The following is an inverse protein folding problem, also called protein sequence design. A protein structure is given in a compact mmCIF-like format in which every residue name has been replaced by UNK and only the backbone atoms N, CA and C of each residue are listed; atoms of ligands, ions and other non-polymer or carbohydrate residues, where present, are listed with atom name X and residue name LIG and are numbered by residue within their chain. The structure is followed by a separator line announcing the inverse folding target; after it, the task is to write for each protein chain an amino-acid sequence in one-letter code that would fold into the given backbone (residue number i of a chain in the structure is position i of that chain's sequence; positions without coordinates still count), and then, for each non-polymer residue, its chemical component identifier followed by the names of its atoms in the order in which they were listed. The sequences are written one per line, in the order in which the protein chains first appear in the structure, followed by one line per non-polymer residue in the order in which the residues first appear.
data_IF_483522589936
#
_entry.id   IF_483522589936
#
_cell.length_a   1.000
_cell.length_b   1.000
_cell.length_c   1.000
_cell.angle_alpha   90.00
_cell.angle_beta   90.00
_cell.angle_gamma   90.00
#
_symmetry.space_group_name_H-M   'P 1'
#
loop_
_entity.id
_entity.type
_entity.pdbx_description
1 polymer ?
#
# COMPACT_ATOMS: atom_id res chain seq x y z
N UNK A 1 61.72 -14.85 -25.14
CA UNK A 1 62.32 -15.04 -24.46
C UNK A 1 61.08 -15.03 -23.06
N UNK A 2 61.33 -15.88 -22.63
CA UNK A 2 60.26 -15.63 -20.98
C UNK A 2 60.37 -14.31 -20.35
N UNK A 3 59.71 -13.38 -19.79
CA UNK A 3 59.54 -12.95 -18.42
C UNK A 3 58.20 -13.27 -17.71
N UNK A 4 58.17 -14.49 -16.79
CA UNK A 4 57.07 -14.51 -15.89
C UNK A 4 57.15 -13.56 -14.38
N UNK A 5 56.08 -13.05 -13.96
CA UNK A 5 56.38 -12.13 -12.62
C UNK A 5 54.87 -12.58 -11.97
N UNK A 6 55.83 -14.33 -10.90
CA UNK A 6 54.72 -14.68 -9.97
C UNK A 6 54.84 -13.56 -9.03
N UNK A 7 53.90 -14.00 -7.83
CA UNK A 7 53.81 -14.19 -6.44
C UNK A 7 53.64 -12.30 -6.03
N UNK A 8 52.29 -12.26 -5.31
CA UNK A 8 51.48 -13.26 -3.99
C UNK A 8 50.32 -12.27 -3.95
N UNK A 9 49.31 -12.98 -3.25
CA UNK A 9 47.94 -12.70 -2.97
C UNK A 9 48.56 -12.74 -1.13
N UNK A 10 48.60 -11.24 -0.79
CA UNK A 10 48.13 -11.42 1.07
C UNK A 10 46.75 -11.79 1.37
N UNK A 11 46.53 -12.59 2.12
CA UNK A 11 46.11 -13.48 3.11
C UNK A 11 46.06 -12.31 4.49
N UNK A 12 44.66 -11.73 4.71
CA UNK A 12 44.19 -11.07 6.01
C UNK A 12 43.68 -11.83 6.90
N UNK A 13 43.91 -12.14 7.83
CA UNK A 13 43.63 -13.15 9.01
C UNK A 13 43.00 -11.75 10.02
N UNK A 14 41.15 -12.23 9.68
CA UNK A 14 40.39 -11.74 10.91
C UNK A 14 40.62 -12.48 12.11
N UNK A 15 41.11 -11.39 13.09
CA UNK A 15 41.33 -12.13 14.81
C UNK A 15 40.00 -11.68 14.83
N UNK A 16 39.80 -13.20 15.54
CA UNK A 16 38.58 -13.33 16.62
C UNK A 16 38.84 -12.46 17.70
N UNK A 17 38.34 -11.59 18.13
CA UNK A 17 38.35 -11.20 19.42
C UNK A 17 37.01 -11.60 20.30
N UNK A 18 37.90 -12.54 21.59
CA UNK A 18 36.89 -13.10 22.84
C UNK A 18 37.04 -12.38 24.04
N UNK A 19 36.54 -11.77 24.27
CA UNK A 19 36.43 -11.18 26.02
C UNK A 19 35.15 -9.58 25.42
N UNK A 20 34.25 -9.54 26.69
CA UNK A 20 33.93 -10.10 27.54
C UNK A 20 33.24 -8.77 28.50
N UNK A 21 32.40 -9.16 29.54
CA UNK A 21 31.83 -7.72 29.90
C UNK A 21 30.29 -8.17 30.66
N UNK A 22 29.98 -9.13 31.40
CA UNK A 22 29.02 -9.46 32.11
C UNK A 22 28.95 -8.51 33.23
N UNK A 23 28.57 -7.18 33.09
CA UNK A 23 27.89 -6.44 34.13
C UNK A 23 26.44 -6.68 34.81
N UNK A 24 26.79 -7.25 35.88
CA UNK A 24 25.20 -7.47 37.09
C UNK A 24 25.11 -6.09 37.38
N UNK A 25 23.23 -5.59 37.07
CA UNK A 25 22.69 -4.72 37.17
C UNK A 25 21.82 -5.22 38.20
N UNK A 26 22.24 -4.56 39.41
CA UNK A 26 21.47 -4.50 40.34
C UNK A 26 20.11 -4.42 40.32
N UNK A 27 19.27 -5.34 40.45
CA UNK A 27 17.74 -5.21 40.39
C UNK A 27 17.36 -4.72 41.64
N UNK A 28 16.71 -3.45 41.26
CA UNK A 28 15.87 -2.47 42.41
C UNK A 28 14.62 -3.05 42.27
N UNK A 29 14.01 -3.50 43.46
CA UNK A 29 12.62 -3.90 43.90
C UNK A 29 11.73 -2.62 43.12
N UNK A 30 11.40 -2.85 42.33
CA UNK A 30 10.12 -1.97 41.66
C UNK A 30 8.61 -2.54 41.97
N UNK A 31 7.54 -2.07 42.86
CA UNK A 31 6.51 -2.46 42.97
C UNK A 31 5.96 -3.03 42.24
N UNK A 32 5.08 -4.46 42.16
CA UNK A 32 4.43 -5.04 41.34
C UNK A 32 2.77 -4.16 41.03
N UNK A 33 2.62 -3.14 40.33
CA UNK A 33 1.24 -2.81 40.05
C UNK A 33 0.73 -4.15 39.19
N UNK A 34 0.15 -4.69 39.32
CA UNK A 34 -0.66 -5.63 38.79
C UNK A 34 -1.66 -5.16 37.37
N UNK A 35 -1.17 -4.69 36.31
CA UNK A 35 -2.03 -4.81 35.28
C UNK A 35 -2.60 -5.73 34.91
N UNK A 36 -3.56 -6.12 35.29
CA UNK A 36 -5.04 -7.09 34.55
C UNK A 36 -4.87 -7.04 32.83
N UNK A 37 -4.74 -7.39 32.26
CA UNK A 37 -4.28 -7.60 30.75
C UNK A 37 -5.57 -8.02 30.71
N UNK A 38 -6.56 -7.48 29.83
CA UNK A 38 -8.12 -8.00 29.21
C UNK A 38 -7.61 -9.45 28.74
N UNK A 39 -8.39 -10.17 28.98
CA UNK A 39 -8.02 -11.73 28.29
C UNK A 39 -7.96 -11.74 26.94
N UNK A 40 -8.52 -10.45 25.93
CA UNK A 40 -8.67 -9.93 24.66
C UNK A 40 -7.35 -9.54 24.16
N UNK A 41 -6.57 -8.64 24.92
CA UNK A 41 -5.48 -8.53 24.45
C UNK A 41 -4.37 -9.98 24.49
N UNK A 42 -4.38 -11.13 25.47
CA UNK A 42 -3.77 -12.09 25.20
C UNK A 42 -4.05 -12.72 23.87
N UNK A 43 -5.26 -12.81 23.81
CA UNK A 43 -6.08 -13.70 22.34
C UNK A 43 -5.45 -12.81 21.37
N UNK A 44 -5.11 -11.25 20.66
CA UNK A 44 -4.90 -10.93 19.70
C UNK A 44 -3.92 -10.73 19.64
N UNK A 45 -2.71 -10.87 20.96
CA UNK A 45 -0.93 -11.15 20.48
C UNK A 45 -1.08 -12.83 20.40
N UNK A 46 -1.42 -13.86 20.38
CA UNK A 46 -1.40 -15.11 20.25
C UNK A 46 -1.48 -14.85 18.43
N UNK A 47 -2.64 -14.14 17.86
CA UNK A 47 -3.34 -14.24 16.36
C UNK A 47 -1.78 -13.75 15.94
N UNK A 48 -1.51 -12.41 16.28
CA UNK A 48 -0.23 -11.85 15.84
C UNK A 48 1.27 -12.68 15.56
N UNK A 49 1.28 -13.24 16.96
CA UNK A 49 2.42 -14.29 16.78
C UNK A 49 2.34 -15.22 15.67
N UNK A 50 1.34 -16.03 15.97
CA UNK A 50 0.55 -16.77 14.46
C UNK A 50 0.76 -16.30 13.30
N UNK A 51 0.54 -14.73 13.00
CA UNK A 51 0.83 -14.76 11.94
C UNK A 51 2.13 -14.28 11.14
N UNK A 52 2.98 -13.40 12.50
CA UNK A 52 4.45 -13.53 12.11
C UNK A 52 5.08 -14.79 11.97
N UNK A 53 4.57 -15.89 12.76
CA UNK A 53 5.29 -17.16 12.73
C UNK A 53 5.40 -17.64 11.17
N UNK A 54 3.89 -17.48 10.53
CA UNK A 54 3.56 -18.20 8.91
C UNK A 54 4.24 -17.16 7.94
N UNK A 55 4.00 -15.57 8.69
CA UNK A 55 5.31 -14.91 7.73
C UNK A 55 6.50 -15.00 7.33
N UNK A 56 7.13 -15.55 8.79
CA UNK A 56 8.83 -16.00 8.93
C UNK A 56 8.65 -17.33 8.36
N UNK A 57 8.09 -18.07 8.48
CA UNK A 57 8.21 -19.42 7.51
C UNK A 57 8.23 -19.00 6.12
N UNK A 58 7.48 -18.53 5.47
CA UNK A 58 7.41 -18.33 4.23
C UNK A 58 7.97 -17.75 3.48
N UNK A 59 8.94 -16.95 4.23
CA UNK A 59 10.01 -16.16 3.86
C UNK A 59 11.39 -17.59 3.75
N UNK A 60 11.28 -18.23 5.38
CA UNK A 60 12.30 -18.97 4.90
C UNK A 60 12.04 -19.69 3.72
N UNK A 61 11.14 -20.59 3.39
CA UNK A 61 10.48 -21.47 2.10
C UNK A 61 10.98 -20.39 0.74
N UNK A 62 10.76 -19.26 0.51
CA UNK A 62 11.16 -18.57 -0.04
C UNK A 62 12.56 -17.91 -0.28
N UNK A 63 13.61 -18.14 0.59
CA UNK A 63 14.83 -18.08 0.72
C UNK A 63 15.77 -19.40 0.06
N UNK A 64 15.43 -20.62 0.88
CA UNK A 64 15.94 -21.66 0.51
C UNK A 64 15.72 -22.20 -0.96
N UNK A 65 14.10 -21.89 -1.94
CA UNK A 65 14.11 -21.84 -3.00
C UNK A 65 15.01 -21.26 -4.02
N UNK A 66 14.84 -20.02 -3.70
CA UNK A 66 16.16 -19.23 -4.16
C UNK A 66 17.52 -19.64 -4.68
N UNK A 67 18.07 -19.63 -3.39
CA UNK A 67 19.04 -20.67 -2.80
C UNK A 67 19.28 -22.14 -3.54
N UNK A 68 18.86 -22.80 -4.19
CA UNK A 68 18.56 -24.09 -4.32
C UNK A 68 18.75 -23.58 -5.98
N UNK A 69 18.02 -22.69 -6.27
CA UNK A 69 17.64 -21.81 -7.69
C UNK A 69 19.58 -21.46 -8.06
N UNK A 70 20.11 -21.06 -7.55
CA UNK A 70 21.63 -20.82 -7.55
C UNK A 70 22.49 -21.77 -7.42
N UNK A 71 22.25 -22.66 -6.52
CA UNK A 71 23.34 -23.68 -6.56
C UNK A 71 22.87 -24.37 -7.54
N UNK A 72 21.63 -24.67 -8.62
CA UNK A 72 21.71 -25.36 -9.89
C UNK A 72 22.26 -24.67 -11.03
N UNK A 73 21.88 -23.29 -11.10
CA UNK A 73 22.51 -22.19 -12.00
C UNK A 73 24.24 -22.42 -11.86
N UNK A 74 24.84 -22.43 -10.65
CA UNK A 74 26.46 -22.89 -10.83
C UNK A 74 26.87 -24.25 -10.90
N UNK A 75 25.81 -25.45 -11.10
CA UNK A 75 26.08 -26.59 -11.23
C UNK A 75 25.52 -26.56 -12.64
N UNK A 76 24.92 -25.92 -13.06
CA UNK A 76 25.09 -26.11 -14.78
C UNK A 76 25.80 -25.56 -15.65
N UNK A 77 26.44 -24.19 -15.19
CA UNK A 77 27.05 -23.27 -15.75
C UNK A 77 28.74 -24.48 -15.58
N UNK A 78 28.88 -24.99 -14.55
CA UNK A 78 29.93 -25.98 -14.34
C UNK A 78 30.23 -27.11 -15.26
N UNK A 79 29.75 -27.81 -15.38
CA UNK A 79 28.92 -28.31 -16.82
C UNK A 79 29.07 -28.34 -18.10
N UNK A 80 28.76 -26.75 -18.11
CA UNK A 80 28.61 -26.34 -19.61
C UNK A 80 30.10 -25.56 -20.18
N UNK A 81 31.00 -25.71 -18.96
CA UNK A 81 32.34 -25.22 -19.23
C UNK A 81 33.58 -26.58 -19.88
N UNK A 82 32.64 -28.02 -19.69
CA UNK A 82 33.52 -28.84 -20.15
C UNK A 82 32.75 -29.76 -21.14
N UNK A 83 31.75 -28.85 -21.96
CA UNK A 83 31.06 -30.25 -23.29
C UNK A 83 31.12 -29.19 -24.39
N UNK A 84 31.55 -29.41 -25.32
CA UNK A 84 30.89 -28.81 -26.82
C UNK A 84 29.78 -29.53 -26.88
N UNK A 85 28.54 -28.68 -26.61
CA UNK A 85 27.08 -29.08 -26.98
C UNK A 85 26.91 -29.77 -28.44
N UNK A 86 26.61 -30.60 -28.24
CA UNK A 86 25.97 -31.08 -29.62
C UNK A 86 24.79 -30.41 -30.09
N UNK A 87 24.90 -30.42 -32.08
CA UNK A 87 24.13 -29.19 -32.41
C UNK A 87 22.65 -29.97 -31.96
N UNK A 88 22.72 -31.08 -31.90
CA UNK A 88 21.37 -32.14 -31.54
C UNK A 88 21.22 -31.46 -30.09
N UNK A 89 21.88 -31.41 -29.20
CA UNK A 89 21.30 -31.51 -27.84
C UNK A 89 21.02 -29.36 -27.44
N UNK A 90 21.30 -28.44 -28.60
CA UNK A 90 20.82 -27.24 -28.37
C UNK A 90 19.85 -27.28 -29.11
N UNK A 91 19.20 -27.97 -30.32
CA UNK A 91 17.97 -28.34 -31.20
C UNK A 91 16.65 -28.31 -29.66
N UNK A 92 16.95 -29.39 -28.92
CA UNK A 92 16.22 -30.44 -28.00
C UNK A 92 16.10 -29.11 -26.61
N UNK A 93 16.84 -28.14 -26.59
CA UNK A 93 17.21 -27.04 -25.29
C UNK A 93 16.33 -26.19 -25.46
N UNK A 94 16.13 -25.87 -26.97
CA UNK A 94 15.28 -25.20 -27.70
C UNK A 94 13.78 -25.10 -28.03
N UNK A 95 13.53 -26.52 -27.86
CA UNK A 95 12.20 -27.21 -28.45
C UNK A 95 11.93 -26.84 -26.80
N UNK A 96 12.69 -27.49 -25.75
CA UNK A 96 12.24 -27.66 -24.38
C UNK A 96 11.90 -25.99 -23.86
N UNK A 97 13.16 -24.88 -24.42
CA UNK A 97 12.60 -23.44 -24.06
C UNK A 97 10.94 -22.94 -24.90
N UNK A 98 11.03 -23.12 -25.76
CA UNK A 98 9.34 -22.91 -26.34
C UNK A 98 8.16 -23.53 -25.59
N UNK A 99 8.65 -24.89 -25.49
CA UNK A 99 7.27 -25.26 -24.72
C UNK A 99 7.04 -24.90 -23.22
N UNK A 100 7.69 -24.50 -22.75
CA UNK A 100 8.08 -23.94 -21.45
C UNK A 100 7.31 -22.06 -21.40
N UNK A 101 7.43 -21.68 -22.50
CA UNK A 101 6.88 -20.30 -22.90
C UNK A 101 5.38 -20.70 -23.62
N UNK A 102 4.88 -21.59 -24.51
CA UNK A 102 3.55 -22.20 -24.26
C UNK A 102 2.74 -21.75 -22.87
N UNK A 103 3.57 -23.10 -22.41
CA UNK A 103 2.83 -23.56 -20.85
C UNK A 103 2.27 -22.27 -20.09
N UNK A 104 3.66 -21.28 -19.91
CA UNK A 104 3.51 -19.76 -19.18
C UNK A 104 2.43 -19.35 -19.63
N UNK A 105 2.06 -19.37 -21.10
CA UNK A 105 1.19 -18.41 -21.82
C UNK A 105 -0.12 -19.19 -21.63
N UNK A 106 -0.16 -19.86 -21.88
CA UNK A 106 -1.71 -20.74 -21.29
C UNK A 106 -1.92 -20.89 -20.17
N UNK A 107 -0.89 -20.63 -19.32
CA UNK A 107 -1.25 -20.32 -17.46
C UNK A 107 -1.22 -18.75 -17.35
N UNK A 108 -1.46 -18.12 -17.97
CA UNK A 108 -1.31 -16.11 -17.99
C UNK A 108 -2.87 -16.65 -18.44
N UNK A 109 -3.31 -17.34 -19.53
CA UNK A 109 -4.46 -16.56 -20.72
C UNK A 109 -5.58 -17.49 -19.63
N UNK A 110 -5.41 -18.99 -18.67
CA UNK A 110 -6.27 -19.19 -18.28
C UNK A 110 -6.74 -18.41 -16.73
N UNK A 111 -5.67 -17.54 -16.22
CA UNK A 111 -5.50 -17.07 -15.09
C UNK A 111 -6.32 -15.72 -15.65
N UNK A 112 -6.52 -15.05 -16.69
CA UNK A 112 -7.22 -14.06 -17.27
C UNK A 112 -8.26 -14.11 -17.04
N UNK A 113 -8.99 -15.22 -17.67
CA UNK A 113 -10.18 -16.11 -18.12
C UNK A 113 -10.94 -16.13 -17.26
N UNK A 114 -10.58 -16.94 -15.95
CA UNK A 114 -11.02 -17.25 -14.61
C UNK A 114 -11.44 -16.03 -13.81
N UNK A 115 -10.42 -14.69 -13.87
CA UNK A 115 -10.71 -13.24 -13.59
C UNK A 115 -11.90 -12.67 -14.34
N UNK A 116 -12.26 -12.82 -15.37
CA UNK A 116 -12.91 -12.15 -16.30
C UNK A 116 -14.72 -13.29 -16.14
N UNK A 117 -14.59 -14.09 -15.94
CA UNK A 117 -15.51 -15.45 -15.22
C UNK A 117 -15.74 -14.55 -13.98
N UNK A 118 -15.26 -14.43 -12.73
CA UNK A 118 -15.60 -13.74 -11.51
C UNK A 118 -16.04 -12.77 -11.55
N UNK A 119 -15.96 -12.09 -12.70
CA UNK A 119 -16.66 -10.60 -13.06
C UNK A 119 -17.73 -10.56 -13.59
N UNK A 120 -18.08 -11.74 -14.40
CA UNK A 120 -19.41 -12.07 -14.98
C UNK A 120 -20.62 -12.61 -13.56
N UNK A 121 -20.00 -13.53 -13.12
CA UNK A 121 -21.03 -13.71 -12.26
C UNK A 121 -21.23 -13.05 -11.36
N UNK A 122 -20.25 -11.87 -10.73
CA UNK A 122 -20.59 -10.99 -9.61
C UNK A 122 -21.76 -9.63 -10.63
N UNK A 123 -21.80 -9.91 -11.73
CA UNK A 123 -22.98 -9.08 -12.20
C UNK A 123 -24.06 -9.84 -12.37
N UNK A 124 -24.29 -10.67 -12.27
CA UNK A 124 -25.34 -11.66 -11.75
C UNK A 124 -26.41 -11.27 -10.69
N UNK A 125 -25.86 -11.04 -9.92
CA UNK A 125 -26.93 -10.57 -8.70
C UNK A 125 -27.42 -9.52 -8.43
N UNK A 126 -27.09 -8.22 -9.85
CA UNK A 126 -27.52 -6.93 -10.05
C UNK A 126 -28.70 -6.89 -10.74
N UNK A 127 -29.13 -8.24 -11.31
CA UNK A 127 -30.18 -8.05 -12.57
C UNK A 127 -31.50 -7.56 -12.14
N UNK A 128 -32.14 -6.95 -11.39
CA UNK A 128 -33.02 -5.71 -11.08
C UNK A 128 -32.76 -4.39 -10.98
N UNK A 129 -33.52 -3.30 -11.85
CA UNK A 129 -33.25 -2.10 -12.36
C UNK A 129 -32.04 -1.83 -13.31
N UNK A 130 -32.77 -2.58 -14.63
CA UNK A 130 -32.56 -1.47 -15.80
C UNK A 130 -33.18 -1.69 -16.69
N UNK A 131 -34.18 -1.29 -17.84
CA UNK A 131 -34.41 -1.16 -18.66
C UNK A 131 -34.32 0.43 -18.79
N UNK A 132 -34.30 0.45 -20.48
CA UNK A 132 -33.84 2.30 -20.68
C UNK A 132 -32.37 2.74 -20.78
N UNK A 133 -31.95 2.50 -21.63
CA UNK A 133 -31.62 3.01 -22.95
C UNK A 133 -29.94 2.36 -23.62
N UNK A 134 -30.93 1.54 -24.25
CA UNK A 134 -30.05 1.96 -26.04
C UNK A 134 -29.85 3.28 -26.29
N UNK A 135 -28.41 3.68 -26.59
CA UNK A 135 -28.02 4.13 -28.07
C UNK A 135 -26.58 4.28 -27.71
N UNK A 136 -26.17 3.81 -28.90
CA UNK A 136 -24.93 3.69 -29.77
C UNK A 136 -23.53 5.21 -29.20
N UNK A 137 -22.32 5.20 -29.02
CA UNK A 137 -21.53 5.26 -29.80
C UNK A 137 -20.02 5.07 -29.10
N UNK A 138 -19.19 4.47 -29.35
CA UNK A 138 -17.95 4.51 -28.44
C UNK A 138 -17.10 5.69 -29.23
N UNK A 139 -16.49 6.46 -28.61
CA UNK A 139 -15.38 7.04 -28.74
C UNK A 139 -14.64 7.13 -27.39
N UNK A 140 -13.23 6.89 -27.86
CA UNK A 140 -11.98 6.87 -26.89
C UNK A 140 -11.58 8.15 -27.05
N UNK A 141 -12.22 8.82 -25.53
CA UNK A 141 -11.23 9.90 -25.46
C UNK A 141 -11.18 10.44 -23.70
N UNK A 142 -9.86 10.20 -23.25
CA UNK A 142 -9.52 11.57 -22.05
C UNK A 142 -10.84 11.46 -20.79
N UNK A 143 -9.61 11.16 -19.95
CA UNK A 143 -10.08 11.13 -18.48
C UNK A 143 -9.98 12.84 -18.36
N UNK A 144 -11.08 13.42 -18.22
CA UNK A 144 -11.33 14.29 -17.45
C UNK A 144 -13.26 14.55 -17.61
N UNK A 145 -13.56 14.60 -16.14
CA UNK A 145 -14.81 14.42 -15.89
C UNK A 145 -15.69 15.96 -16.38
N UNK A 146 -17.07 15.63 -17.04
CA UNK A 146 -17.66 16.52 -17.11
C UNK A 146 -17.99 17.68 -16.07
N UNK A 147 -17.31 18.64 -17.05
CA UNK A 147 -17.62 19.98 -16.69
C UNK A 147 -19.04 20.53 -16.38
N UNK A 148 -19.27 21.27 -14.79
CA UNK A 148 -20.30 21.27 -14.05
C UNK A 148 -20.61 22.65 -14.63
N UNK A 149 -20.57 23.18 -15.94
CA UNK A 149 -20.89 25.06 -15.63
C UNK A 149 -22.01 24.92 -15.73
N UNK A 150 -23.00 24.29 -16.55
CA UNK A 150 -24.58 24.83 -16.25
C UNK A 150 -25.62 24.23 -15.71
N UNK A 151 -25.16 23.79 -14.40
CA UNK A 151 -26.42 23.11 -13.43
C UNK A 151 -26.98 24.25 -12.81
N UNK A 152 -28.11 24.39 -13.05
CA UNK A 152 -29.14 25.42 -12.46
C UNK A 152 -28.55 25.26 -10.83
N UNK A 153 -27.92 26.33 -10.19
CA UNK A 153 -28.63 26.32 -8.44
C UNK A 153 -30.36 26.33 -8.11
N UNK A 154 -30.64 24.79 -7.38
CA UNK A 154 -32.11 24.45 -7.45
C UNK A 154 -31.79 25.05 -5.81
N UNK A 155 -32.86 25.88 -4.78
CA UNK A 155 -32.30 26.64 -3.45
C UNK A 155 -33.37 24.76 -3.30
N UNK A 156 -32.71 24.45 -1.58
CA UNK A 156 -33.36 23.76 -0.82
C UNK A 156 -35.03 24.13 -0.65
N UNK A 157 -36.09 23.14 -1.10
CA UNK A 157 -37.35 23.28 -0.73
C UNK A 157 -37.91 22.82 0.59
N UNK A 158 -37.87 24.09 1.61
CA UNK A 158 -38.64 23.68 3.21
C UNK A 158 -39.56 22.74 2.87
N UNK A 159 -39.39 21.61 3.30
CA UNK A 159 -40.79 20.95 2.98
C UNK A 159 -41.28 20.54 4.55
N UNK A 160 -42.25 21.75 5.11
CA UNK A 160 -42.86 21.61 6.52
C UNK A 160 -44.24 20.93 5.89
N UNK A 161 -44.43 19.95 6.79
CA UNK A 161 -46.05 19.39 6.56
C UNK A 161 -46.26 18.74 5.56
N UNK A 162 -46.31 17.35 5.71
CA UNK A 162 -47.57 16.52 5.95
C UNK A 162 -47.40 15.31 6.83
N UNK A 163 -48.60 15.19 7.49
CA UNK A 163 -48.80 14.49 8.97
C UNK A 163 -50.05 13.34 7.86
N UNK A 164 -49.37 12.06 7.65
CA UNK A 164 -50.76 11.18 7.64
C UNK A 164 -49.95 10.27 7.75
N UNK A 165 -50.70 9.30 9.29
CA UNK A 165 -51.10 7.58 8.89
C UNK A 165 -50.39 6.53 8.07
N UNK A 166 -50.37 5.51 8.52
CA UNK A 166 -50.57 3.92 8.20
C UNK A 166 -50.01 3.16 8.46
N UNK A 167 -49.98 2.40 9.57
CA UNK A 167 -49.54 1.20 9.79
C UNK A 167 -50.33 -0.23 8.71
N UNK A 168 -49.38 -1.18 8.36
CA UNK A 168 -49.64 -2.48 9.59
C UNK A 168 -48.38 -3.12 9.56
N UNK A 169 -48.75 -4.10 10.46
CA UNK A 169 -48.92 -5.60 10.69
C UNK A 169 -47.71 -6.08 10.11
N UNK A 170 -46.88 -6.99 11.39
CA UNK A 170 -46.13 -8.26 10.99
C UNK A 170 -46.56 -9.11 10.06
N UNK A 171 -45.57 -9.72 9.38
CA UNK A 171 -45.92 -11.48 9.31
C UNK A 171 -44.24 -11.80 9.15
N UNK A 172 -44.91 -12.96 10.00
CA UNK A 172 -44.15 -14.09 11.02
C UNK A 172 -43.72 -15.07 9.80
N UNK A 173 -42.29 -15.59 9.35
CA UNK A 173 -42.04 -16.76 8.51
C UNK A 173 -41.16 -17.17 9.02
N UNK A 174 -41.14 -18.69 9.99
CA UNK A 174 -40.49 -19.83 10.66
C UNK A 174 -39.80 -20.53 9.07
N UNK A 175 -38.27 -20.32 9.52
CA UNK A 175 -37.84 -21.85 8.57
C UNK A 175 -37.04 -22.17 9.92
N UNK A 176 -36.95 -23.15 10.23
CA UNK A 176 -35.92 -23.93 11.19
C UNK A 176 -35.47 -24.91 9.82
N UNK A 177 -33.96 -24.47 9.97
CA UNK A 177 -32.88 -25.51 9.46
C UNK A 177 -31.51 -25.43 10.07
N UNK A 178 -31.42 -25.71 10.66
CA UNK A 178 -29.94 -26.19 11.23
C UNK A 178 -28.92 -26.79 10.77
N UNK A 179 -27.93 -26.17 10.78
CA UNK A 179 -26.85 -26.75 10.30
C UNK A 179 -25.45 -26.00 11.40
N UNK A 180 -24.93 -26.80 12.06
CA UNK A 180 -24.25 -26.29 13.31
C UNK A 180 -22.55 -26.13 12.79
N UNK A 181 -21.80 -25.38 12.96
CA UNK A 181 -20.27 -25.72 13.62
C UNK A 181 -19.67 -24.34 14.35
N UNK A 182 -20.12 -24.48 15.68
CA UNK A 182 -19.13 -24.29 16.64
C UNK A 182 -18.44 -22.67 16.89
N UNK A 183 -19.13 -21.71 17.11
CA UNK A 183 -19.02 -20.91 18.55
C UNK A 183 -17.53 -20.83 19.56
N UNK A 184 -17.57 -19.26 18.72
CA UNK A 184 -17.01 -19.24 20.33
C UNK A 184 -17.49 -17.13 20.01
N UNK A 185 -18.51 -17.00 20.66
CA UNK A 185 -18.79 -15.93 21.35
C UNK A 185 -17.79 -15.01 22.42
N UNK A 186 -17.51 -14.06 21.88
CA UNK A 186 -17.33 -12.91 22.37
C UNK A 186 -18.49 -11.49 22.54
N UNK A 187 -19.00 -12.01 23.96
CA UNK A 187 -19.79 -11.08 24.16
C UNK A 187 -19.30 -9.40 24.53
N UNK A 188 -19.79 -8.47 23.42
CA UNK A 188 -19.10 -7.28 24.04
C UNK A 188 -20.41 -6.50 24.47
N UNK A 189 -20.29 -6.19 25.98
CA UNK A 189 -21.49 -5.35 26.19
C UNK A 189 -21.66 -4.30 25.86
N UNK A 190 -22.47 -4.31 24.98
CA UNK A 190 -23.79 -2.60 24.69
C UNK A 190 -23.31 -1.99 26.04
N UNK A 191 -23.02 -1.16 26.83
CA UNK A 191 -24.17 0.08 27.41
C UNK A 191 -24.63 1.09 26.81
N UNK A 192 -26.41 0.57 27.41
CA UNK A 192 -27.29 1.14 26.69
C UNK A 192 -26.98 2.76 27.53
N UNK A 193 -27.14 3.56 26.43
CA UNK A 193 -27.05 5.16 27.41
C UNK A 193 -28.00 6.08 26.54
N UNK A 194 -29.44 5.46 26.30
CA UNK A 194 -30.59 6.33 26.18
C UNK A 194 -30.62 7.54 27.37
N UNK A 195 -30.55 8.59 27.38
CA UNK A 195 -31.61 9.32 26.75
C UNK A 195 -31.62 10.95 26.71
N UNK A 196 -32.12 11.49 25.57
CA UNK A 196 -32.98 12.93 25.55
C UNK A 196 -31.62 13.87 25.38
N UNK A 197 -31.41 14.54 23.59
CA UNK A 197 -32.45 15.45 23.64
C UNK A 197 -32.64 15.22 21.91
N UNK A 198 -33.96 15.83 21.12
CA UNK A 198 -34.27 15.71 19.94
C UNK A 198 -33.64 16.87 19.41
N UNK A 199 -33.14 16.70 17.86
CA UNK A 199 -33.34 17.67 16.91
C UNK A 199 -32.70 16.54 15.56
N UNK A 200 -33.28 16.41 14.58
CA UNK A 200 -33.57 15.97 12.75
C UNK A 200 -31.97 15.34 12.95
N UNK A 201 -31.70 14.28 13.22
CA UNK A 201 -30.61 13.65 12.71
C UNK A 201 -30.79 12.69 11.38
N UNK A 202 -31.40 13.56 10.16
CA UNK A 202 -31.18 12.49 9.02
C UNK A 202 -30.17 11.43 8.78
N UNK A 203 -30.85 10.09 8.91
CA UNK A 203 -30.35 8.69 8.95
C UNK A 203 -29.25 8.86 8.26
N UNK A 204 -27.87 9.11 9.07
CA UNK A 204 -26.53 9.28 8.32
C UNK A 204 -26.61 7.23 7.53
N UNK A 205 -25.69 7.28 6.45
CA UNK A 205 -26.26 6.30 5.59
C UNK A 205 -25.37 5.03 6.35
N UNK A 206 -25.84 4.17 6.92
CA UNK A 206 -25.32 3.58 7.50
C UNK A 206 -24.25 2.32 6.59
N UNK A 207 -23.34 2.73 6.44
CA UNK A 207 -22.09 2.00 6.06
C UNK A 207 -22.31 0.54 6.36
N UNK A 208 -23.02 -0.30 5.73
CA UNK A 208 -23.15 -1.41 6.13
C UNK A 208 -22.26 -2.57 6.00
N UNK A 209 -21.46 -2.21 5.66
CA UNK A 209 -19.81 -3.19 5.55
C UNK A 209 -18.95 -2.45 6.38
N UNK A 210 -18.97 -2.05 7.09
CA UNK A 210 -17.92 -1.34 7.78
C UNK A 210 -16.97 -2.35 8.55
N UNK A 211 -17.31 -3.47 9.25
CA UNK A 211 -17.13 -4.93 9.68
C UNK A 211 -15.92 -5.47 8.16
N UNK A 212 -16.85 -5.68 7.36
CA UNK A 212 -16.41 -6.45 5.81
C UNK A 212 -14.74 -5.45 5.72
N UNK A 213 -15.26 -4.45 5.75
CA UNK A 213 -13.82 -3.35 5.32
C UNK A 213 -13.04 -2.18 6.28
N UNK A 214 -13.17 -3.32 7.63
CA UNK A 214 -12.25 -2.62 8.99
C UNK A 214 -10.91 -2.36 8.57
N UNK A 215 -10.14 -3.53 7.81
CA UNK A 215 -8.67 -2.99 7.78
C UNK A 215 -8.72 -1.81 6.23
N UNK A 216 -9.55 -1.70 5.68
CA UNK A 216 -9.46 -0.10 4.70
C UNK A 216 -9.98 1.09 5.47
N UNK A 217 -10.90 1.21 6.82
CA UNK A 217 -11.00 2.07 7.15
C UNK A 217 -9.67 2.58 8.26
N UNK A 218 -9.02 1.60 8.53
CA UNK A 218 -8.11 1.70 9.61
C UNK A 218 -7.14 2.16 8.60
N UNK A 219 -6.50 2.02 7.63
CA UNK A 219 -5.61 2.53 6.56
C UNK A 219 -5.92 3.59 6.08
N UNK A 220 -7.32 3.64 5.74
CA UNK A 220 -7.96 5.33 5.53
C UNK A 220 -7.45 5.83 6.49
N UNK A 221 -7.55 5.77 8.01
CA UNK A 221 -7.40 6.58 9.14
C UNK A 221 -5.68 6.73 9.43
N UNK A 222 -5.07 5.94 8.96
CA UNK A 222 -3.67 5.78 9.44
C UNK A 222 -2.80 6.92 8.19
N UNK A 223 -3.50 6.70 7.23
CA UNK A 223 -2.90 7.18 6.07
C UNK A 223 -3.61 8.48 5.42
N UNK A 224 -4.45 9.33 6.34
CA UNK A 224 -5.09 10.55 6.09
C UNK A 224 -5.45 11.53 7.43
N UNK A 225 -5.49 10.79 8.03
CA UNK A 225 -6.20 11.54 9.29
C UNK A 225 -4.45 11.53 10.75
N UNK A 226 -4.23 10.28 10.55
CA UNK A 226 -2.67 9.94 11.26
C UNK A 226 -1.40 10.65 10.73
N UNK A 227 -1.54 11.03 9.50
CA UNK A 227 -0.53 11.34 8.58
C UNK A 227 -0.52 12.98 8.47
N UNK A 228 -0.11 13.48 8.70
CA UNK A 228 0.13 15.01 8.52
C UNK A 228 0.35 15.60 7.26
N UNK A 229 -0.43 16.55 6.63
CA UNK A 229 -0.31 16.95 5.68
C UNK A 229 0.12 18.29 5.87
N UNK A 230 0.85 18.79 4.51
CA UNK A 230 1.24 20.13 4.73
C UNK A 230 2.86 20.63 4.81
N UNK A 231 3.32 18.97 4.27
CA UNK A 231 4.90 18.75 4.30
C UNK A 231 5.52 19.54 2.79
N UNK A 232 6.01 20.61 2.59
CA UNK A 232 6.67 20.98 1.53
C UNK A 232 7.78 20.17 0.73
N UNK A 233 8.49 19.67 -0.60
CA UNK A 233 8.64 19.59 -1.26
C UNK A 233 10.33 20.38 -1.57
N UNK A 234 11.29 20.60 -1.09
CA UNK A 234 12.07 21.58 -1.69
C UNK A 234 12.79 22.23 -3.01
N UNK A 235 12.48 20.26 -3.83
CA UNK A 235 12.34 20.87 -5.19
C UNK A 235 11.69 21.04 -6.05
N UNK A 236 9.83 21.08 -5.80
CA UNK A 236 8.80 20.91 -6.31
C UNK A 236 7.96 22.29 -5.74
N UNK A 237 8.26 22.41 -4.51
CA UNK A 237 7.40 23.62 -3.36
C UNK A 237 5.96 23.15 -3.38
N UNK A 238 5.74 21.46 -3.60
CA UNK A 238 4.16 21.00 -3.40
C UNK A 238 4.26 20.75 -2.41
N UNK A 239 3.16 20.61 -1.59
CA UNK A 239 2.31 20.01 -0.24
C UNK A 239 2.42 18.50 -0.38
N UNK A 240 3.04 17.66 0.62
CA UNK A 240 2.78 16.29 0.74
C UNK A 240 2.47 15.97 2.13
N UNK A 241 1.75 15.00 2.71
CA UNK A 241 2.26 13.88 3.47
C UNK A 241 3.37 13.82 4.26
N UNK A 242 3.75 13.91 5.56
CA UNK A 242 4.86 13.31 6.22
C UNK A 242 5.33 12.21 5.55
N UNK A 243 4.72 11.06 5.33
CA UNK A 243 5.42 9.88 4.63
C UNK A 243 5.32 9.74 3.70
N UNK A 244 4.88 11.04 2.53
CA UNK A 244 5.51 10.86 1.25
C UNK A 244 6.64 11.69 1.13
N UNK A 245 7.17 12.30 1.55
CA UNK A 245 8.45 13.24 1.90
C UNK A 245 9.23 11.88 2.40
N UNK A 246 10.85 11.99 1.71
CA UNK A 246 12.46 11.34 2.17
C UNK A 246 13.38 12.82 2.63
N UNK A 247 13.74 12.46 3.93
CA UNK A 247 14.59 13.33 3.96
C UNK A 247 16.21 12.89 3.80
N UNK A 248 16.71 13.90 3.09
CA UNK A 248 18.58 13.54 2.66
C UNK A 248 19.48 14.21 3.09
N UNK A 249 19.94 13.54 4.16
CA UNK A 249 20.94 14.12 4.91
C UNK A 249 22.06 14.81 3.65
N UNK A 250 22.73 16.26 4.03
CA UNK A 250 23.10 16.59 3.14
C UNK A 250 24.68 16.37 3.21
N UNK A 251 25.46 15.01 3.15
CA UNK A 251 26.45 14.26 2.93
C UNK A 251 27.05 13.64 1.86
N UNK A 252 28.62 13.32 2.12
CA UNK A 252 28.88 12.40 0.74
C UNK A 252 28.47 11.33 0.37
N UNK A 253 27.97 10.65 1.57
CA UNK A 253 27.66 9.12 1.68
C UNK A 253 26.06 9.14 0.57
N UNK A 254 25.32 10.44 0.72
CA UNK A 254 24.12 10.73 -0.25
C UNK A 254 24.36 10.46 -1.48
N UNK A 255 23.32 9.20 -2.17
CA UNK A 255 23.71 9.12 -3.37
C UNK A 255 22.75 10.60 -4.07
N UNK A 256 23.57 10.99 -5.41
CA UNK A 256 22.84 12.22 -5.99
C UNK A 256 22.91 13.45 -5.58
N UNK A 257 23.44 13.47 -4.44
CA UNK A 257 24.23 14.75 -3.37
C UNK A 257 24.87 16.13 -4.38
N UNK A 258 26.21 15.49 -5.01
CA UNK A 258 26.17 16.60 -5.85
C UNK A 258 25.46 16.98 -6.84
N UNK A 259 24.52 16.72 -7.34
CA UNK A 259 23.23 17.04 -8.26
C UNK A 259 22.21 17.50 -7.24
N UNK A 260 21.85 17.67 -6.43
CA UNK A 260 21.30 18.56 -5.46
C UNK A 260 21.75 19.32 -4.84
N UNK A 261 23.05 19.40 -4.69
CA UNK A 261 23.99 20.82 -4.08
C UNK A 261 23.97 21.78 -5.75
N UNK A 262 23.92 20.80 -6.75
CA UNK A 262 23.90 22.05 -7.91
C UNK A 262 22.84 22.72 -8.11
N UNK A 263 21.84 22.27 -8.10
CA UNK A 263 20.51 22.73 -7.82
C UNK A 263 20.22 24.08 -7.02
N UNK A 264 20.53 23.40 -5.60
CA UNK A 264 20.64 23.87 -3.94
C UNK A 264 21.46 25.16 -3.58
N UNK A 265 22.15 25.61 -4.42
CA UNK A 265 23.38 26.64 -4.06
C UNK A 265 23.07 27.87 -3.36
N UNK A 266 21.94 27.89 -3.80
CA UNK A 266 21.66 29.26 -2.63
C UNK A 266 20.77 28.62 -1.67
N UNK A 267 21.18 27.31 -0.91
CA UNK A 267 20.16 27.21 -0.07
C UNK A 267 21.13 26.35 1.26
N UNK A 268 22.09 26.74 2.28
CA UNK A 268 22.48 25.79 3.12
C UNK A 268 21.88 25.17 4.37
N UNK A 269 21.36 23.90 3.36
CA UNK A 269 20.26 23.04 3.88
C UNK A 269 21.39 21.83 4.14
N UNK A 270 21.20 21.39 5.75
CA UNK A 270 21.82 20.40 6.38
C UNK A 270 21.04 19.03 6.04
N UNK A 271 19.80 19.38 5.86
CA UNK A 271 18.36 18.14 5.51
C UNK A 271 17.22 18.03 3.96
N UNK A 272 17.48 18.01 2.72
CA UNK A 272 16.41 18.03 1.90
C UNK A 272 15.61 16.82 1.79
N UNK A 273 14.36 17.82 1.95
CA UNK A 273 13.15 17.20 1.63
C UNK A 273 13.02 17.31 0.44
N UNK A 274 12.37 15.90 0.15
CA UNK A 274 12.08 15.16 -1.14
C UNK A 274 11.01 14.31 -1.62
N UNK A 275 10.19 14.40 -2.43
CA UNK A 275 8.77 14.23 -2.67
C UNK A 275 9.40 12.86 -3.67
N UNK A 276 8.62 11.86 -3.46
CA UNK A 276 8.75 10.15 -4.36
C UNK A 276 9.04 10.30 -5.37
N UNK A 277 8.14 11.69 -6.13
CA UNK A 277 8.21 12.24 -7.93
C UNK A 277 9.75 12.53 -8.03
N UNK A 278 10.03 13.96 -7.32
CA UNK A 278 11.02 14.70 -7.55
C UNK A 278 12.48 13.63 -7.18
N UNK A 279 12.01 12.19 -6.36
CA UNK A 279 13.28 11.33 -6.08
C UNK A 279 13.49 10.94 -7.06
N UNK A 280 12.32 10.37 -8.27
CA UNK A 280 12.86 9.69 -9.44
C UNK A 280 14.03 10.34 -10.35
N UNK A 281 13.53 11.83 -10.46
CA UNK A 281 14.12 12.56 -11.06
C UNK A 281 15.45 12.36 -11.36
N UNK A 282 15.75 13.03 -10.00
CA UNK A 282 17.07 13.39 -8.76
C UNK A 282 18.27 11.73 -9.48
N UNK A 283 16.91 10.48 -9.21
CA UNK A 283 17.79 9.41 -9.38
C UNK A 283 18.46 9.54 -10.78
N UNK A 284 18.12 9.72 -11.51
CA UNK A 284 18.38 10.18 -13.09
C UNK A 284 19.34 11.42 -13.33
N UNK A 285 19.65 12.12 -12.98
CA UNK A 285 20.00 13.24 -12.68
C UNK A 285 19.50 14.70 -13.38
N UNK A 286 18.20 14.33 -13.53
CA UNK A 286 17.03 15.12 -13.73
C UNK A 286 16.84 16.34 -12.72
N UNK A 287 16.22 17.21 -13.49
CA UNK A 287 15.12 18.64 -12.91
C UNK A 287 13.77 18.27 -13.21
N UNK A 288 12.49 18.07 -12.05
CA UNK A 288 11.28 17.84 -12.41
C UNK A 288 10.85 19.32 -13.00
N UNK A 289 10.21 18.65 -14.40
CA UNK A 289 9.54 19.54 -15.00
C UNK A 289 8.71 20.58 -13.95
N UNK A 290 8.00 20.40 -12.83
CA UNK A 290 7.21 21.19 -12.18
C UNK A 290 8.23 21.33 -11.18
N UNK A 291 9.31 21.52 -11.40
CA UNK A 291 10.01 21.98 -9.95
C UNK A 291 10.12 23.76 -10.27
N UNK A 292 10.21 24.14 -8.98
CA UNK A 292 11.05 25.72 -8.49
C UNK A 292 12.01 26.13 -9.11
N UNK A 293 13.44 25.02 -9.48
CA UNK A 293 14.46 25.50 -10.37
C UNK A 293 14.15 25.10 -11.39
N UNK A 294 12.96 24.76 -12.27
CA UNK A 294 12.70 25.15 -13.52
C UNK A 294 11.70 26.29 -14.21
N UNK A 295 11.58 27.38 -13.59
CA UNK A 295 11.01 28.10 -13.25
C UNK A 295 9.57 28.07 -12.90
N UNK A 296 8.76 27.11 -12.76
CA UNK A 296 7.59 26.99 -11.74
C UNK A 296 7.57 27.78 -10.96
N UNK A 297 6.33 28.46 -11.03
CA UNK A 297 5.96 29.77 -9.88
C UNK A 297 4.43 29.55 -9.86
N UNK A 298 3.69 29.22 -8.90
CA UNK A 298 2.71 29.08 -8.68
C UNK A 298 1.81 30.91 -8.88
N UNK A 299 0.95 30.59 -9.20
CA UNK A 299 0.23 31.98 -10.03
C UNK A 299 -0.33 32.60 -8.72
N UNK A 300 0.14 34.15 -8.67
CA UNK A 300 -0.26 34.68 -7.37
C UNK A 300 -1.37 34.66 -7.32
N UNK A 301 -1.63 34.60 -5.45
CA UNK A 301 -3.02 34.45 -5.01
C UNK A 301 -4.20 35.39 -5.66
N UNK A 302 -4.80 34.92 -5.75
CA UNK A 302 -6.47 35.44 -6.29
C UNK A 302 -6.72 37.01 -5.75
N UNK A 303 -6.73 37.73 -6.55
CA UNK A 303 -7.12 39.21 -5.36
C UNK A 303 -8.86 38.63 -4.73
N UNK A 304 -9.76 38.66 -5.82
CA UNK A 304 -11.14 38.34 -5.38
C UNK A 304 -11.63 37.23 -4.36
N UNK A 305 -10.31 36.30 -4.17
CA UNK A 305 -10.04 35.03 -2.76
C UNK A 305 -9.54 36.41 -1.60
N UNK A 306 -8.95 37.26 -1.32
CA UNK A 306 -8.61 37.65 -0.58
C UNK A 306 -9.52 38.30 0.47
N UNK A 307 -10.57 38.57 0.27
CA UNK A 307 -11.92 38.97 0.83
C UNK A 307 -12.62 37.50 1.73
N UNK A 308 -12.61 36.44 1.24
CA UNK A 308 -13.18 35.38 2.02
C UNK A 308 -12.06 34.66 2.71
N UNK A 309 -11.80 34.61 3.88
CA UNK A 309 -11.21 33.92 4.75
C UNK A 309 -11.70 32.52 4.48
N UNK A 310 -11.18 31.77 4.27
CA UNK A 310 -11.34 30.17 4.67
C UNK A 310 -10.86 30.17 6.09
N UNK A 311 -12.32 30.01 6.66
CA UNK A 311 -12.03 29.92 8.10
C UNK A 311 -11.42 28.14 8.50
N UNK A 312 -9.97 28.04 8.76
CA UNK A 312 -9.14 26.94 8.16
C UNK A 312 -9.15 26.53 10.55
#
# INVERSE_FOLDING_TARGET
TLNQIILNPTRKNLKMSSDGGKRKRQESDEESEGTNFSNDDINQKKIDEIQLKKKVQNKTRCQRYRDKKKSNAIVDLKISKHQTISLEEEEKIKRRKLQDKQKSQRYRDKKKESALINLQMNRSSKTVIKRVSNDLNFHNSQIAGPSTRNVPYVPPIDIADLSTQNEPDILELHSDSDDNIDDISVQVSQNNTQNMDSQHSLPAPTYSSRHQHSKAHLKFQIDFFENDFGHSCDICDRLWFAKDIKIFVNNDTTPNIQFLRTMLKNVNVTEVKVCSTCLKAINKNNVPLLSVYNGFKYPPFPQHLKNFPLDL
#
